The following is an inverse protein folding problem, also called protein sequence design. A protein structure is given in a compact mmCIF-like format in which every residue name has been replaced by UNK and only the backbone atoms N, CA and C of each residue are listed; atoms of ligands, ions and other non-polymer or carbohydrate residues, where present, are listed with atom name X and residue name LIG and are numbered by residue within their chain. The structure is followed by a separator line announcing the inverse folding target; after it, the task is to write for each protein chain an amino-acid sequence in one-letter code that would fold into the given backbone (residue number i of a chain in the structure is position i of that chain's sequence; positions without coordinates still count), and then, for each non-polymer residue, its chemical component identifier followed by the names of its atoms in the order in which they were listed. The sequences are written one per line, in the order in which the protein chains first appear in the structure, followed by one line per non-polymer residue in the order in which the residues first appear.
data_IF_816321659213
#
_entry.id   IF_816321659213
#
_cell.length_a   1.000
_cell.length_b   1.000
_cell.length_c   1.000
_cell.angle_alpha   90.00
_cell.angle_beta   90.00
_cell.angle_gamma   90.00
#
_symmetry.space_group_name_H-M   'P 1'
#
loop_
_entity.id
_entity.type
_entity.pdbx_description
1 polymer ?
#
# COMPACT_ATOMS: atom_id res chain seq x y z
N UNK A 1 6.92 9.08 73.83
CA UNK A 1 5.76 8.12 73.94
C UNK A 1 4.73 8.29 72.75
N UNK A 2 4.76 7.51 71.58
CA UNK A 2 5.49 6.23 71.17
C UNK A 2 5.09 5.83 69.92
N UNK A 3 6.12 5.28 68.87
CA UNK A 3 5.59 5.16 67.45
C UNK A 3 4.43 4.27 67.51
N UNK A 4 3.52 4.18 66.13
CA UNK A 4 3.29 3.33 65.59
C UNK A 4 2.99 3.29 63.90
N UNK A 5 4.28 2.52 63.64
CA UNK A 5 4.15 2.22 61.86
C UNK A 5 2.69 1.51 61.46
N UNK A 6 1.90 1.86 60.54
CA UNK A 6 1.46 0.60 59.71
C UNK A 6 0.97 0.85 58.31
N UNK A 7 1.94 0.14 57.19
CA UNK A 7 1.90 -0.56 55.92
C UNK A 7 0.89 0.28 54.87
N UNK A 8 1.56 0.72 53.80
CA UNK A 8 1.33 0.89 52.58
C UNK A 8 0.64 0.01 52.05
N UNK A 9 -0.42 0.37 50.85
CA UNK A 9 -1.10 -0.43 49.95
C UNK A 9 -0.34 0.09 48.38
N UNK A 10 1.11 -0.75 47.94
CA UNK A 10 1.24 -0.31 46.62
C UNK A 10 -0.18 -1.02 45.55
N UNK A 11 -0.12 0.18 44.66
CA UNK A 11 -0.29 -0.03 42.74
C UNK A 11 -1.76 0.73 42.60
N UNK A 12 -0.76 1.78 41.67
CA UNK A 12 -1.41 2.34 40.32
C UNK A 12 -0.44 2.15 39.39
N UNK A 13 -0.55 1.11 38.42
CA UNK A 13 0.28 0.97 37.10
C UNK A 13 -0.33 2.19 36.07
N UNK A 14 -0.17 2.75 35.72
CA UNK A 14 -0.60 3.87 34.20
C UNK A 14 0.96 4.18 33.88
N UNK A 15 1.79 3.86 33.74
CA UNK A 15 1.64 3.96 31.74
C UNK A 15 1.91 5.97 31.46
N UNK A 16 2.67 6.82 31.76
CA UNK A 16 2.98 8.00 31.12
C UNK A 16 3.83 7.87 30.76
N UNK A 17 4.41 6.99 29.47
CA UNK A 17 5.49 7.17 29.26
C UNK A 17 4.78 8.21 27.92
N UNK A 18 5.72 9.49 28.27
CA UNK A 18 5.71 10.94 27.54
C UNK A 18 6.63 10.44 26.55
N UNK A 19 5.95 10.08 24.86
CA UNK A 19 6.85 9.87 24.07
C UNK A 19 7.03 10.86 23.51
N UNK A 20 7.74 11.81 24.12
CA UNK A 20 7.97 12.91 23.13
C UNK A 20 8.44 12.70 21.68
N UNK A 21 7.83 12.78 20.53
CA UNK A 21 7.83 12.89 19.20
C UNK A 21 8.71 14.13 19.33
N UNK A 22 9.86 14.20 18.62
CA UNK A 22 10.66 15.35 18.05
C UNK A 22 9.87 15.61 16.91
N UNK A 23 9.25 16.63 16.09
CA UNK A 23 8.80 16.38 14.90
C UNK A 23 10.13 17.69 14.34
N UNK A 24 10.61 16.77 13.68
CA UNK A 24 12.16 17.14 12.75
C UNK A 24 11.11 18.12 11.86
N UNK A 25 11.13 18.84 11.32
CA UNK A 25 10.48 19.81 9.87
C UNK A 25 11.64 19.59 8.62
N UNK A 26 11.23 18.43 8.41
CA UNK A 26 12.63 18.34 6.77
C UNK A 26 11.64 19.32 5.96
N UNK A 27 12.37 20.30 5.35
CA UNK A 27 11.80 21.04 4.31
C UNK A 27 12.25 20.67 2.71
N UNK A 28 11.66 19.05 2.68
CA UNK A 28 11.35 18.48 1.25
C UNK A 28 10.17 18.54 1.15
N UNK A 29 10.00 18.50 -0.21
CA UNK A 29 7.99 18.56 -0.50
C UNK A 29 7.64 17.31 0.25
N UNK A 30 6.47 17.76 0.60
CA UNK A 30 5.78 16.30 1.07
C UNK A 30 5.22 14.97 0.00
N UNK A 31 6.54 14.51 -0.36
CA UNK A 31 5.94 13.23 -1.32
C UNK A 31 4.80 12.70 -0.63
N UNK A 32 3.87 12.53 -1.33
CA UNK A 32 2.51 11.40 -0.91
C UNK A 32 3.12 10.16 -1.11
N UNK A 33 3.21 9.58 -0.15
CA UNK A 33 2.89 7.99 -0.13
C UNK A 33 1.70 7.30 0.40
N UNK A 34 1.26 6.46 -0.06
CA UNK A 34 0.06 5.47 0.70
C UNK A 34 0.62 3.91 0.58
N UNK A 35 0.65 3.65 2.12
CA UNK A 35 1.41 2.02 1.88
C UNK A 35 0.44 1.03 2.29
N UNK A 36 -0.39 0.22 2.07
CA UNK A 36 -0.73 -1.14 3.18
C UNK A 36 -0.75 -2.27 2.71
N UNK A 37 0.63 -3.35 3.74
CA UNK A 37 1.34 -4.08 3.60
C UNK A 37 0.23 -5.23 3.63
N UNK A 38 0.88 -6.16 2.39
CA UNK A 38 0.24 -7.48 1.59
C UNK A 38 1.05 -8.65 2.51
N UNK A 39 0.93 -9.80 2.12
CA UNK A 39 1.32 -11.03 2.77
C UNK A 39 1.59 -12.02 1.42
N UNK A 40 2.15 -12.62 0.78
CA UNK A 40 2.99 -13.60 -0.01
C UNK A 40 3.26 -12.95 -0.76
N UNK A 41 3.19 -13.62 -2.89
CA UNK A 41 3.35 -13.07 -3.85
C UNK A 41 5.03 -12.38 -4.14
N UNK A 42 5.38 -12.22 -5.02
CA UNK A 42 6.34 -11.58 -5.55
C UNK A 42 6.17 -10.26 -5.35
N UNK A 43 7.39 -9.52 -5.16
CA UNK A 43 7.09 -8.22 -4.97
C UNK A 43 7.52 -7.52 -6.30
N UNK A 44 7.24 -6.54 -7.34
CA UNK A 44 7.68 -5.60 -8.39
C UNK A 44 7.04 -4.00 -8.12
N UNK A 45 8.17 -3.22 -8.14
CA UNK A 45 7.96 -1.94 -8.40
C UNK A 45 8.42 -1.82 -9.76
N UNK A 46 7.31 -0.79 -10.12
CA UNK A 46 7.11 0.20 -11.16
C UNK A 46 6.77 1.30 -11.46
N UNK A 47 7.72 2.23 -12.24
CA UNK A 47 7.61 3.32 -12.49
C UNK A 47 6.71 4.19 -13.10
N UNK A 48 6.02 5.21 -12.96
CA UNK A 48 5.28 6.04 -13.61
C UNK A 48 5.61 5.77 -15.40
N UNK A 49 5.27 5.44 -16.37
CA UNK A 49 5.80 5.62 -17.48
C UNK A 49 6.48 4.14 -18.05
N UNK A 50 6.92 3.10 -17.10
CA UNK A 50 7.34 2.24 -17.30
C UNK A 50 6.53 1.13 -17.29
N UNK A 51 7.04 -0.36 -18.05
CA UNK A 51 6.50 -1.65 -17.96
C UNK A 51 7.40 -2.72 -16.54
N UNK A 52 6.37 -3.22 -16.13
CA UNK A 52 7.13 -4.40 -15.37
C UNK A 52 6.69 -6.15 -15.64
N UNK A 53 7.36 -6.87 -15.84
CA UNK A 53 6.85 -8.00 -16.30
C UNK A 53 7.11 -9.29 -14.99
N UNK A 54 6.02 -10.16 -14.82
CA UNK A 54 5.97 -10.83 -14.04
C UNK A 54 5.37 -12.29 -14.77
N UNK A 55 6.22 -13.88 -15.23
CA UNK A 55 5.98 -14.19 -15.59
C UNK A 55 5.47 -14.00 -17.71
N UNK A 56 4.14 -14.46 -18.24
CA UNK A 56 3.34 -13.54 -19.04
C UNK A 56 2.83 -12.56 -18.63
N UNK A 57 2.81 -11.73 -17.57
CA UNK A 57 1.82 -10.55 -17.23
C UNK A 57 3.23 -9.81 -17.55
N UNK A 58 2.54 -8.68 -18.52
CA UNK A 58 2.88 -6.92 -18.25
C UNK A 58 2.39 -6.31 -17.55
N UNK A 59 2.75 -5.49 -16.98
CA UNK A 59 1.91 -4.40 -16.27
C UNK A 59 2.45 -3.12 -16.29
N UNK A 60 2.10 -2.15 -17.13
CA UNK A 60 2.20 -0.56 -17.67
C UNK A 60 1.83 0.36 -16.25
N UNK A 61 2.33 0.73 -15.63
CA UNK A 61 2.01 1.93 -14.93
C UNK A 61 1.66 3.45 -15.47
N UNK A 62 0.85 3.81 -16.27
CA UNK A 62 0.42 4.75 -17.04
C UNK A 62 -0.07 6.03 -16.67
N UNK A 63 -0.15 6.46 -15.09
CA UNK A 63 -0.71 7.17 -14.86
C UNK A 63 -0.73 7.18 -13.22
N UNK A 64 -0.30 8.39 -12.26
CA UNK A 64 -0.82 7.89 -11.27
C UNK A 64 -1.13 9.29 -10.79
N UNK A 65 -2.74 9.77 -9.93
CA UNK A 65 -3.08 10.91 -10.05
C UNK A 65 -3.59 10.49 -8.44
N UNK A 66 -4.16 11.67 -8.07
CA UNK A 66 -4.79 12.18 -6.88
C UNK A 66 -6.53 12.42 -6.95
N UNK A 67 -7.10 11.50 -6.48
CA UNK A 67 -8.44 11.68 -6.88
C UNK A 67 -9.45 11.50 -5.35
N UNK A 68 -10.79 11.75 -5.51
CA UNK A 68 -11.72 10.67 -4.74
C UNK A 68 -11.83 9.45 -5.55
N UNK A 69 -12.00 8.03 -4.40
CA UNK A 69 -12.25 6.36 -4.95
C UNK A 69 -13.09 6.17 -3.43
N UNK A 70 -13.65 4.94 -4.34
CA UNK A 70 -14.47 4.16 -3.25
C UNK A 70 -13.62 3.16 -3.13
N UNK A 71 -13.54 2.88 -1.77
CA UNK A 71 -12.56 1.62 -1.05
C UNK A 71 -13.24 0.40 -1.33
N UNK A 72 -12.93 -0.83 -1.17
CA UNK A 72 -13.47 -2.27 -1.24
C UNK A 72 -14.57 -1.93 0.12
N UNK A 73 -14.55 -1.50 0.91
CA UNK A 73 -15.20 -1.30 2.16
C UNK A 73 -16.66 -0.28 1.92
N UNK A 74 -16.77 0.44 0.52
CA UNK A 74 -17.93 1.17 0.16
C UNK A 74 -16.63 2.59 0.75
N UNK A 75 -15.94 2.56 1.58
CA UNK A 75 -16.05 4.35 1.82
C UNK A 75 -15.47 5.20 1.21
N UNK A 76 -15.93 6.29 0.77
CA UNK A 76 -15.47 7.31 0.08
C UNK A 76 -13.87 7.73 0.67
N UNK A 77 -13.07 8.25 -0.04
CA UNK A 77 -11.61 8.15 0.34
C UNK A 77 -11.23 8.94 -0.73
N UNK A 78 -10.31 9.82 -0.29
CA UNK A 78 -9.37 11.19 -1.24
C UNK A 78 -7.66 10.78 -1.03
N UNK A 79 -7.19 9.88 -2.00
CA UNK A 79 -5.89 9.59 -2.11
C UNK A 79 -5.36 9.34 -3.57
N UNK A 80 -4.14 8.67 -3.61
CA UNK A 80 -3.89 8.33 -4.87
C UNK A 80 -4.41 7.21 -5.69
N UNK A 81 -4.49 7.27 -6.98
CA UNK A 81 -4.90 5.96 -7.63
C UNK A 81 -3.59 5.78 -8.90
N UNK A 82 -3.39 4.17 -9.13
CA UNK A 82 -2.50 4.37 -10.04
C UNK A 82 -3.31 4.16 -11.64
N UNK A 83 -2.86 4.27 -12.64
CA UNK A 83 -3.68 3.69 -14.15
C UNK A 83 -3.00 2.49 -14.23
N UNK A 84 -3.19 0.95 -14.07
CA UNK A 84 -2.26 0.23 -15.06
C UNK A 84 -3.22 -0.22 -15.89
N UNK A 85 -2.45 -0.55 -16.97
CA UNK A 85 -2.09 -1.56 -18.30
C UNK A 85 -1.69 -3.27 -17.82
N UNK A 86 -2.55 -3.95 -17.57
CA UNK A 86 -2.17 -5.10 -17.53
C UNK A 86 -2.39 -6.26 -19.09
N UNK A 87 -1.20 -6.47 -19.50
CA UNK A 87 -1.50 -7.47 -20.70
C UNK A 87 -0.80 -8.63 -20.24
N UNK A 88 -1.41 -9.86 -21.29
CA UNK A 88 -1.42 -11.54 -20.93
C UNK A 88 -1.24 -11.50 -22.25
N UNK A 89 0.36 -12.42 -22.66
CA UNK A 89 0.28 -12.88 -23.92
C UNK A 89 -0.53 -14.22 -23.75
N UNK A 90 -0.45 -14.61 -24.93
CA UNK A 90 -1.66 -15.43 -25.39
C UNK A 90 -2.32 -15.75 -26.83
N UNK A 91 -3.46 -16.69 -26.72
CA UNK A 91 -4.68 -16.49 -28.27
C UNK A 91 -5.32 -16.81 -27.80
N UNK A 92 -6.46 -16.18 -27.93
CA UNK A 92 -6.00 -14.57 -28.42
C UNK A 92 -5.59 -13.74 -26.83
N UNK A 93 -4.53 -12.58 -27.07
CA UNK A 93 -3.83 -11.62 -25.99
C UNK A 93 -5.06 -11.20 -25.67
N UNK A 94 -4.78 -10.98 -24.04
CA UNK A 94 -5.77 -9.89 -23.21
C UNK A 94 -5.14 -8.81 -22.56
N UNK A 95 -5.65 -7.70 -22.82
CA UNK A 95 -5.06 -6.49 -22.46
C UNK A 95 -6.65 -5.62 -21.63
N UNK A 96 -6.27 -5.10 -20.44
CA UNK A 96 -7.24 -4.53 -19.60
C UNK A 96 -6.30 -2.98 -18.78
N UNK A 97 -7.20 -1.91 -18.55
CA UNK A 97 -6.86 -1.32 -17.71
C UNK A 97 -7.42 -1.15 -16.90
N UNK A 98 -7.12 -0.77 -15.49
CA UNK A 98 -7.80 -0.92 -14.49
C UNK A 98 -7.02 0.72 -13.52
N UNK A 99 -7.64 1.58 -12.99
CA UNK A 99 -7.84 2.21 -11.92
C UNK A 99 -7.76 1.73 -10.62
N UNK A 100 -6.79 1.66 -9.77
CA UNK A 100 -6.64 0.92 -8.62
C UNK A 100 -5.96 2.05 -7.67
N UNK A 101 -6.29 1.86 -6.41
CA UNK A 101 -5.72 2.31 -5.51
C UNK A 101 -5.10 1.51 -4.10
N UNK A 102 -4.33 1.59 -3.44
CA UNK A 102 -3.40 1.11 -2.10
C UNK A 102 -4.80 0.16 -1.94
N UNK A 103 -4.05 -1.19 -1.17
CA UNK A 103 -4.90 -2.40 -0.46
C UNK A 103 -5.72 -2.86 -1.69
N UNK A 104 -5.84 -2.51 -2.87
CA UNK A 104 -6.97 -2.97 -4.13
C UNK A 104 -6.03 -4.39 -5.03
N UNK A 105 -6.67 -5.40 -4.75
CA UNK A 105 -6.18 -6.31 -5.58
C UNK A 105 -7.51 -6.70 -6.83
N UNK A 106 -6.64 -6.61 -7.78
CA UNK A 106 -7.36 -7.33 -9.07
C UNK A 106 -6.69 -8.65 -9.78
N UNK A 107 -7.41 -9.17 -10.44
CA UNK A 107 -7.33 -10.49 -10.74
C UNK A 107 -7.37 -10.65 -12.92
N UNK A 108 -6.52 -10.70 -13.14
CA UNK A 108 -6.61 -11.22 -14.74
C UNK A 108 -5.83 -12.51 -15.52
N UNK A 109 -6.44 -13.40 -15.85
CA UNK A 109 -6.53 -14.75 -16.42
C UNK A 109 -6.00 -15.35 -15.11
N UNK A 110 -4.42 -15.96 -14.77
CA UNK A 110 -4.09 -17.30 -13.56
C UNK A 110 -3.28 -15.88 -12.65
N UNK A 111 -3.28 -14.74 -12.66
CA UNK A 111 -2.62 -13.67 -11.92
C UNK A 111 -3.65 -12.74 -10.98
N UNK A 112 -3.34 -12.67 -9.59
CA UNK A 112 -3.57 -11.88 -8.81
C UNK A 112 -2.53 -10.72 -8.37
N UNK A 113 -3.00 -9.11 -8.97
CA UNK A 113 -2.65 -8.07 -8.69
C UNK A 113 -2.91 -7.48 -7.27
N UNK A 114 -2.04 -7.53 -6.39
CA UNK A 114 -2.20 -6.65 -5.41
C UNK A 114 -1.35 -5.09 -5.13
N UNK A 115 -1.98 -4.16 -5.02
CA UNK A 115 -1.67 -2.81 -4.82
C UNK A 115 -0.92 -2.75 -3.50
N UNK A 116 0.63 -2.88 -3.24
CA UNK A 116 0.75 -2.64 -2.08
C UNK A 116 1.13 -1.29 -1.74
N UNK A 117 1.62 -0.36 -2.79
CA UNK A 117 2.45 1.35 -2.58
C UNK A 117 1.80 1.78 -3.85
N UNK A 118 1.65 3.20 -3.10
CA UNK A 118 1.99 4.43 -4.55
C UNK A 118 2.33 5.36 -3.74
N UNK A 119 3.53 5.80 -5.00
CA UNK A 119 3.89 6.89 -4.66
C UNK A 119 3.59 8.39 -5.64
N UNK A 120 3.23 9.36 -5.06
CA UNK A 120 2.72 10.15 -6.49
C UNK A 120 4.11 11.30 -6.13
N UNK A 121 5.10 11.20 -7.18
CA UNK A 121 6.24 11.89 -7.16
C UNK A 121 6.42 12.58 -9.17
N UNK A 122 7.10 13.57 -9.56
CA UNK A 122 7.37 13.49 -10.73
C UNK A 122 7.64 12.56 -11.79
N UNK A 123 8.43 11.47 -11.32
CA UNK A 123 8.40 9.69 -12.08
C UNK A 123 7.58 8.75 -11.08
N UNK A 124 6.61 8.91 -10.37
CA UNK A 124 5.78 7.86 -8.97
C UNK A 124 6.31 6.76 -9.27
N UNK A 125 6.14 6.02 -7.85
CA UNK A 125 6.02 4.35 -8.19
C UNK A 125 5.25 3.53 -7.30
N UNK A 126 5.19 2.77 -8.29
CA UNK A 126 3.84 1.78 -7.68
C UNK A 126 4.60 0.52 -7.16
N UNK A 127 4.33 0.03 -5.78
CA UNK A 127 4.73 -1.44 -5.37
C UNK A 127 3.85 -2.24 -5.40
N UNK A 128 3.77 -3.63 -6.80
CA UNK A 128 2.69 -4.39 -6.74
C UNK A 128 3.25 -5.87 -5.66
N UNK A 129 2.22 -6.29 -5.24
CA UNK A 129 2.48 -8.10 -4.96
C UNK A 129 1.83 -8.75 -6.14
N UNK A 130 2.51 -9.55 -6.34
CA UNK A 130 1.73 -10.36 -8.10
C UNK A 130 1.91 -12.18 -7.59
N UNK A 131 0.69 -12.65 -7.54
CA UNK A 131 0.81 -14.17 -7.52
C UNK A 131 0.32 -15.09 -8.71
N UNK A 132 0.35 -16.07 -9.01
CA UNK A 132 -0.02 -17.07 -9.85
C UNK A 132 -1.14 -17.74 -9.07
N UNK A 133 -2.60 -17.58 -9.67
CA UNK A 133 -3.41 -18.28 -9.31
C UNK A 133 -3.51 -19.96 -9.25
N UNK A 134 -3.50 -20.66 -8.42
CA UNK A 134 -3.50 -22.09 -8.69
C UNK A 134 -4.67 -22.92 -9.42
N UNK A 135 -4.15 -23.15 -10.54
CA UNK A 135 -5.46 -23.67 -11.12
C UNK A 135 -6.25 -24.99 -10.46
N UNK A 136 -7.23 -25.17 -10.39
CA UNK A 136 -7.70 -25.99 -9.82
C UNK A 136 -7.98 -27.00 -10.96
#
# INVERSE_FOLDING_TARGET
MGITNKTVPIKNHMKDILLSALILVCLGGCVQVEKVPGSGGELIQIKQGNVGRFHELQIGVTNIIKTDYVNEAGAKKQGLIAVLSLFVDGNPPQEKDFKVHVGQKITMDKYSVYVEEIRGTVKGLVTLRIEELAKN
#
